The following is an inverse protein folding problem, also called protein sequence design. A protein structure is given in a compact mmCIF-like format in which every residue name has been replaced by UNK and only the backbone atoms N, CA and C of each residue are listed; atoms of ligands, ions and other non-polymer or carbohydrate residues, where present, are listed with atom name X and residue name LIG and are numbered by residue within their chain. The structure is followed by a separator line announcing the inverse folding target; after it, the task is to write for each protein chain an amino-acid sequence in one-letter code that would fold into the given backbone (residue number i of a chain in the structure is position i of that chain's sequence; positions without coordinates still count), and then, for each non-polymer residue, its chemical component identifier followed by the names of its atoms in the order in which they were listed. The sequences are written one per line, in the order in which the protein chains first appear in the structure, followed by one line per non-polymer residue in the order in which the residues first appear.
data_IF_138262320768
#
_entry.id   IF_138262320768
#
_cell.length_a   1.000
_cell.length_b   1.000
_cell.length_c   1.000
_cell.angle_alpha   90.00
_cell.angle_beta   90.00
_cell.angle_gamma   90.00
#
_symmetry.space_group_name_H-M   'P 1'
#
loop_
_entity.id
_entity.type
_entity.pdbx_description
1 polymer ?
#
# COMPACT_ATOMS: atom_id res chain seq x y z
N UNK A 1 -1.23 7.68 -26.63
CA UNK A 1 -0.66 7.14 -25.40
C UNK A 1 0.00 8.35 -24.48
N UNK A 2 -0.57 8.56 -22.91
CA UNK A 2 -0.13 9.46 -22.06
C UNK A 2 0.87 8.93 -21.45
N UNK A 3 2.40 9.72 -21.62
CA UNK A 3 3.54 9.28 -21.29
C UNK A 3 3.33 8.70 -19.61
N UNK A 4 2.28 9.28 -18.92
CA UNK A 4 2.20 8.72 -17.97
C UNK A 4 1.97 6.86 -17.61
N UNK A 5 0.87 6.15 -18.38
CA UNK A 5 0.56 4.75 -18.50
C UNK A 5 1.84 4.22 -18.83
N UNK A 6 2.99 4.70 -19.61
CA UNK A 6 4.16 4.18 -20.11
C UNK A 6 4.79 4.02 -18.87
N UNK A 7 4.97 4.68 -17.72
CA UNK A 7 5.78 5.01 -16.70
C UNK A 7 5.32 4.22 -15.88
N UNK A 8 3.71 3.94 -15.12
CA UNK A 8 3.39 3.39 -14.65
C UNK A 8 3.46 1.90 -14.56
N UNK A 9 3.19 1.29 -16.12
CA UNK A 9 3.37 -0.12 -16.81
C UNK A 9 5.48 -0.28 -16.90
N UNK A 10 6.19 0.41 -16.92
CA UNK A 10 7.73 0.10 -16.61
C UNK A 10 8.17 0.02 -15.10
N UNK A 11 6.82 0.48 -14.43
CA UNK A 11 7.32 0.38 -12.83
C UNK A 11 7.19 -1.14 -12.59
N UNK A 12 5.46 -1.64 -12.87
CA UNK A 12 4.94 -2.70 -12.76
C UNK A 12 5.82 -3.78 -13.11
N UNK A 13 6.18 -3.58 -14.71
CA UNK A 13 7.45 -4.54 -15.15
C UNK A 13 8.69 -4.81 -14.43
N UNK A 14 8.62 -3.89 -13.75
CA UNK A 14 10.20 -4.02 -12.76
C UNK A 14 10.27 -4.67 -11.64
N UNK A 15 8.72 -4.40 -10.79
CA UNK A 15 8.33 -5.21 -9.94
C UNK A 15 8.37 -6.70 -10.15
N UNK A 16 7.44 -6.80 -11.51
CA UNK A 16 6.91 -8.21 -11.85
C UNK A 16 8.23 -8.95 -11.83
N UNK A 17 9.42 -8.37 -12.30
CA UNK A 17 10.77 -9.27 -13.08
C UNK A 17 11.52 -9.37 -11.69
N UNK A 18 11.37 -8.54 -10.33
CA UNK A 18 11.57 -8.70 -8.94
C UNK A 18 10.96 -9.68 -8.31
N UNK A 19 9.99 -10.18 -8.62
CA UNK A 19 8.66 -11.48 -8.00
C UNK A 19 9.09 -12.51 -8.51
N UNK A 20 10.31 -12.80 -9.55
CA UNK A 20 10.53 -13.56 -10.36
C UNK A 20 10.98 -15.25 -9.68
N UNK A 21 10.64 -15.03 -8.02
CA UNK A 21 10.90 -15.98 -6.54
C UNK A 21 9.54 -16.32 -6.40
N UNK A 22 8.19 -15.77 -6.81
CA UNK A 22 7.12 -15.77 -6.30
C UNK A 22 6.22 -16.38 -7.30
N UNK A 23 5.18 -17.29 -6.86
CA UNK A 23 4.43 -18.00 -7.62
C UNK A 23 3.76 -17.14 -8.56
N UNK A 24 3.54 -17.51 -9.63
CA UNK A 24 2.69 -16.89 -10.52
C UNK A 24 1.20 -16.14 -10.22
N UNK A 25 0.60 -17.10 -10.32
CA UNK A 25 -0.65 -16.69 -9.79
C UNK A 25 -0.75 -15.64 -8.15
N UNK A 26 0.14 -15.74 -7.36
CA UNK A 26 0.17 -14.77 -6.30
C UNK A 26 1.13 -13.70 -6.97
N UNK A 27 2.15 -13.55 -7.64
CA UNK A 27 2.27 -12.38 -9.05
C UNK A 27 1.46 -11.97 -9.18
N UNK A 28 0.43 -12.44 -10.03
CA UNK A 28 -0.51 -11.45 -10.53
C UNK A 28 -1.23 -10.73 -9.68
N UNK A 29 -1.75 -11.42 -8.54
CA UNK A 29 -2.53 -10.77 -7.15
C UNK A 29 -2.15 -9.64 -6.88
N UNK A 30 -0.18 -10.12 -6.31
CA UNK A 30 0.38 -8.72 -6.09
C UNK A 30 0.23 -7.52 -7.14
N UNK A 31 0.62 -7.64 -8.10
CA UNK A 31 0.79 -6.67 -9.33
C UNK A 31 -0.89 -5.96 -9.58
N UNK A 32 -1.97 -6.98 -9.26
CA UNK A 32 -2.61 -5.92 -9.56
C UNK A 32 -3.43 -5.19 -8.41
N UNK A 33 -3.08 -5.83 -7.34
CA UNK A 33 -3.31 -4.99 -5.81
C UNK A 33 -2.64 -3.68 -6.09
N UNK A 34 -1.60 -4.17 -6.38
CA UNK A 34 0.21 -3.09 -6.67
C UNK A 34 -0.63 -1.74 -7.57
N UNK A 35 -1.03 -2.07 -8.74
CA UNK A 35 -1.83 -1.22 -9.64
C UNK A 35 -2.95 -0.32 -9.03
N UNK A 36 -3.82 -1.32 -8.90
CA UNK A 36 -5.08 -0.76 -7.83
C UNK A 36 -4.79 0.51 -6.94
N UNK A 37 -4.09 0.15 -5.85
CA UNK A 37 -3.03 0.81 -5.20
C UNK A 37 -2.72 2.33 -6.18
N UNK A 38 -2.01 2.01 -6.81
CA UNK A 38 -1.74 3.11 -7.79
C UNK A 38 -2.87 4.35 -8.54
N UNK A 39 -3.52 3.71 -9.11
CA UNK A 39 -4.54 3.97 -9.63
C UNK A 39 -5.25 4.77 -8.91
N UNK A 40 -5.76 4.25 -7.97
CA UNK A 40 -6.49 4.84 -6.40
C UNK A 40 -5.58 6.06 -5.87
N UNK A 41 -4.24 6.40 -5.61
CA UNK A 41 -3.49 7.47 -5.20
C UNK A 41 -3.49 8.28 -6.48
N UNK A 42 -3.76 8.09 -7.71
CA UNK A 42 -3.84 9.24 -8.67
C UNK A 42 -5.01 9.41 -8.50
N UNK A 43 -5.99 9.25 -7.99
CA UNK A 43 -8.08 9.09 -8.00
C UNK A 43 -7.66 10.30 -7.08
N UNK A 44 -6.80 10.36 -6.00
CA UNK A 44 -6.86 11.17 -4.90
C UNK A 44 -6.09 12.54 -5.44
N UNK A 45 -5.06 12.24 -6.12
CA UNK A 45 -3.84 13.47 -6.46
C UNK A 45 -4.69 14.49 -7.18
N UNK A 46 -5.80 13.52 -8.28
CA UNK A 46 -6.41 14.63 -9.31
C UNK A 46 -7.64 14.90 -8.97
N UNK A 47 -8.36 14.75 -7.61
CA UNK A 47 -9.10 14.68 -6.28
C UNK A 47 -8.85 16.59 -5.97
N UNK A 48 -7.74 16.31 -5.78
CA UNK A 48 -6.98 17.28 -4.98
C UNK A 48 -6.55 18.56 -5.57
N UNK A 49 -5.59 18.53 -6.82
CA UNK A 49 -5.27 19.20 -7.70
C UNK A 49 -6.61 20.11 -8.74
N UNK A 50 -7.65 19.19 -8.85
CA UNK A 50 -8.71 19.49 -9.98
C UNK A 50 -8.45 18.97 -11.17
N UNK A 51 -9.77 18.36 -11.61
CA UNK A 51 -10.08 17.88 -13.22
C UNK A 51 -8.94 18.03 -14.26
N UNK A 52 -8.34 19.35 -14.53
CA UNK A 52 -7.53 19.54 -15.22
C UNK A 52 -6.25 19.49 -15.21
N UNK A 53 -5.87 18.89 -13.93
CA UNK A 53 -4.63 18.26 -13.84
C UNK A 53 -4.30 16.75 -14.23
N UNK A 54 -4.08 17.33 -15.42
CA UNK A 54 -3.20 15.74 -16.31
C UNK A 54 -2.41 15.51 -15.15
N UNK A 55 -1.87 14.02 -14.98
CA UNK A 55 -0.63 13.64 -14.42
C UNK A 55 -0.19 14.16 -15.32
N UNK A 56 0.84 14.68 -15.17
CA UNK A 56 2.21 15.18 -15.64
C UNK A 56 3.07 14.49 -15.61
N UNK A 57 4.00 13.96 -17.07
CA UNK A 57 4.97 13.00 -16.78
C UNK A 57 5.75 13.28 -15.72
N UNK A 58 5.94 14.54 -15.01
CA UNK A 58 7.04 14.61 -13.50
C UNK A 58 6.42 14.35 -12.27
N UNK A 59 4.37 14.33 -12.63
CA UNK A 59 4.05 14.04 -10.98
C UNK A 59 3.81 12.70 -11.21
N UNK A 60 3.63 12.14 -12.44
CA UNK A 60 3.42 10.72 -12.15
C UNK A 60 4.97 10.07 -11.41
N UNK A 61 6.06 10.57 -12.04
CA UNK A 61 7.52 10.27 -11.08
C UNK A 61 7.23 10.47 -9.64
N UNK A 62 7.05 11.48 -9.29
CA UNK A 62 6.81 11.65 -8.12
C UNK A 62 5.99 11.15 -7.45
N UNK A 63 4.52 10.62 -7.78
CA UNK A 63 3.84 9.28 -6.88
C UNK A 63 4.61 8.62 -6.98
N UNK A 64 5.61 7.86 -8.35
CA UNK A 64 5.68 6.15 -8.00
C UNK A 64 7.22 6.63 -7.03
N UNK A 65 7.81 7.98 -7.00
CA UNK A 65 9.11 8.15 -6.32
C UNK A 65 8.34 7.77 -4.66
N UNK A 66 7.01 7.79 -4.22
CA UNK A 66 6.46 7.90 -2.69
C UNK A 66 6.51 6.21 -2.71
N UNK A 67 6.89 5.02 -3.61
CA UNK A 67 6.37 3.99 -3.82
C UNK A 67 7.86 3.11 -3.82
N UNK A 68 8.66 3.95 -3.99
CA UNK A 68 9.86 3.74 -4.06
C UNK A 68 10.44 3.05 -5.03
N UNK A 69 11.57 2.06 -4.69
CA UNK A 69 12.40 1.22 -5.42
C UNK A 69 11.44 0.13 -5.43
N UNK A 70 11.21 -0.21 -7.06
CA UNK A 70 10.31 -1.28 -7.25
C UNK A 70 10.96 -2.48 -6.97
N UNK A 71 12.54 -3.02 -6.85
CA UNK A 71 13.17 -4.14 -5.97
C UNK A 71 12.96 -4.17 -4.24
N UNK A 72 12.93 -3.02 -3.96
CA UNK A 72 12.68 -2.78 -2.38
C UNK A 72 11.20 -3.63 -2.22
N UNK A 73 10.58 -2.75 -2.60
CA UNK A 73 9.22 -3.11 -3.31
C UNK A 73 8.57 -4.47 -3.23
N UNK A 74 8.99 -5.44 -4.01
CA UNK A 74 8.97 -6.40 -4.56
C UNK A 74 9.58 -7.16 -3.54
N UNK A 75 11.19 -7.19 -2.51
CA UNK A 75 11.39 -7.67 -1.52
C UNK A 75 10.01 -7.73 0.15
N UNK A 76 10.08 -6.68 -0.42
CA UNK A 76 8.83 -6.15 0.79
C UNK A 76 7.39 -7.21 0.60
N UNK A 77 6.97 -6.96 -0.34
CA UNK A 77 6.23 -8.16 -1.08
C UNK A 77 6.10 -9.72 -0.75
N UNK A 78 7.44 -9.94 -1.20
CA UNK A 78 7.52 -11.07 -0.75
C UNK A 78 7.95 -12.01 0.38
N UNK A 79 8.38 -11.09 1.17
CA UNK A 79 8.69 -11.15 2.94
C UNK A 79 7.15 -11.03 3.33
N UNK A 80 6.21 -10.01 2.95
CA UNK A 80 4.77 -10.44 3.77
C UNK A 80 4.36 -11.92 3.31
N UNK A 81 4.43 -12.02 1.94
CA UNK A 81 3.82 -13.36 1.10
C UNK A 81 4.53 -14.58 2.13
N UNK A 82 5.84 -14.87 2.48
CA UNK A 82 6.66 -15.87 2.80
C UNK A 82 6.15 -16.00 5.02
N UNK A 83 6.00 -14.50 5.26
CA UNK A 83 5.68 -14.69 6.47
C UNK A 83 4.04 -14.95 6.83
N UNK A 84 3.23 -14.86 5.66
CA UNK A 84 1.81 -15.04 5.92
C UNK A 84 1.58 -16.75 5.35
N UNK A 85 2.71 -17.19 4.40
CA UNK A 85 2.54 -18.70 4.41
C UNK A 85 3.01 -19.32 5.70
N UNK A 86 3.73 -18.73 6.85
CA UNK A 86 4.44 -19.82 7.57
C UNK A 86 3.08 -19.54 8.86
N UNK A 87 2.07 -19.23 8.62
CA UNK A 87 0.94 -19.32 9.58
C UNK A 87 0.20 -20.64 9.85
N UNK A 88 -0.04 -21.68 10.65
CA UNK A 88 -0.33 -23.04 10.61
C UNK A 88 -1.89 -22.82 9.73
N UNK A 89 -2.43 -23.74 8.79
CA UNK A 89 -3.25 -23.45 7.80
C UNK A 89 -4.86 -23.85 8.23
N UNK A 90 -5.61 -22.96 8.97
CA UNK A 90 -6.79 -23.75 9.23
C UNK A 90 -8.24 -22.79 8.20
N UNK A 91 -8.39 -23.64 7.36
CA UNK A 91 -8.60 -22.48 5.95
C UNK A 91 -10.00 -22.98 6.36
N UNK A 92 -10.70 -22.13 6.63
CA UNK A 92 -12.29 -21.99 6.32
C UNK A 92 -12.31 -20.21 5.60
N UNK A 93 -12.40 -20.19 4.66
CA UNK A 93 -12.43 -18.85 3.84
C UNK A 93 -13.09 -18.52 2.52
N UNK A 94 -13.94 -18.03 3.15
CA UNK A 94 -15.31 -17.17 2.01
C UNK A 94 -14.71 -16.08 1.19
N UNK A 95 -14.42 -16.34 -0.11
CA UNK A 95 -13.67 -15.67 -0.92
C UNK A 95 -14.40 -14.30 -1.14
N UNK A 96 -13.40 -13.22 -1.24
CA UNK A 96 -13.41 -11.93 -2.48
C UNK A 96 -13.65 -10.80 -2.23
N UNK A 97 -14.29 -10.60 -1.38
CA UNK A 97 -14.87 -8.99 -0.90
C UNK A 97 -15.01 -8.38 0.16
N UNK A 98 -14.77 -8.78 1.19
CA UNK A 98 -14.71 -8.55 3.45
C UNK A 98 -12.77 -8.54 3.37
N UNK A 99 -12.13 -9.30 2.63
CA UNK A 99 -11.09 -9.02 2.96
C UNK A 99 -10.26 -7.70 3.36
N UNK A 100 -10.72 -6.84 1.86
CA UNK A 100 -10.27 -5.41 1.95
C UNK A 100 -10.71 -4.80 3.22
N UNK A 101 -11.87 -4.73 3.29
CA UNK A 101 -12.60 -3.70 4.12
C UNK A 101 -12.50 -4.23 5.72
N UNK A 102 -12.02 -5.43 5.80
CA UNK A 102 -11.65 -6.08 7.40
C UNK A 102 -9.97 -5.25 7.45
N UNK A 103 -9.24 -5.18 6.47
CA UNK A 103 -7.99 -4.98 6.47
C UNK A 103 -7.79 -3.41 6.96
N UNK A 104 -8.87 -2.41 5.97
CA UNK A 104 -9.34 -1.20 6.27
C UNK A 104 -9.78 -1.04 7.67
N UNK A 105 -10.56 -1.53 8.08
CA UNK A 105 -11.16 -1.51 9.25
C UNK A 105 -10.17 -1.72 10.87
N UNK A 106 -9.01 -2.65 10.18
CA UNK A 106 -7.79 -3.13 11.37
C UNK A 106 -6.93 -1.79 11.72
N UNK A 107 -6.50 -1.23 10.04
CA UNK A 107 -5.64 -0.24 9.87
C UNK A 107 -6.11 0.93 10.85
N UNK A 108 -7.53 1.41 10.26
CA UNK A 108 -8.28 2.69 11.58
C UNK A 108 -8.26 2.39 12.90
N UNK A 109 -8.73 1.19 13.34
CA UNK A 109 -8.56 0.45 14.63
C UNK A 109 -7.46 0.86 15.23
N UNK A 110 -6.38 0.38 14.73
CA UNK A 110 -4.70 0.78 15.00
C UNK A 110 -4.74 2.02 14.56
N UNK A 111 -4.34 2.70 14.11
CA UNK A 111 -4.77 3.91 14.21
C UNK A 111 -5.16 5.28 15.21
N UNK A 112 -6.48 4.54 15.76
CA UNK A 112 -7.34 5.89 16.58
C UNK A 112 -6.91 4.93 18.17
N UNK A 113 -6.97 3.68 17.92
CA UNK A 113 -6.19 2.62 19.10
C UNK A 113 -4.34 3.96 19.33
N UNK A 114 -3.56 3.88 18.63
CA UNK A 114 -2.45 4.61 18.51
C UNK A 114 -2.28 5.97 19.10
N UNK A 115 -3.18 6.75 18.81
CA UNK A 115 -3.69 8.19 19.07
C UNK A 115 -4.29 8.04 20.67
N UNK A 116 -5.18 7.32 20.99
CA UNK A 116 -5.73 7.10 22.04
C UNK A 116 -4.24 6.81 22.89
N UNK A 117 -3.71 6.27 22.72
CA UNK A 117 -2.36 5.77 23.93
C UNK A 117 -1.57 7.44 23.73
N UNK A 118 -1.43 7.55 22.47
CA UNK A 118 -0.31 8.87 23.20
C UNK A 118 -0.98 10.08 23.21
N UNK A 119 -2.65 9.95 23.48
CA UNK A 119 -3.06 11.09 24.47
C UNK A 119 -2.72 10.64 25.89
N UNK A 120 -3.31 9.70 26.25
CA UNK A 120 -3.34 9.05 27.58
C UNK A 120 -1.77 9.30 28.27
N UNK A 121 -1.09 8.65 27.55
CA UNK A 121 1.04 9.35 27.75
C UNK A 121 0.87 10.57 27.78
N UNK A 122 1.36 11.61 26.80
CA UNK A 122 0.66 12.98 26.93
C UNK A 122 0.34 13.66 28.13
N UNK A 123 -0.99 13.33 28.91
CA UNK A 123 -1.49 13.68 29.75
C UNK A 123 -0.69 13.18 31.07
N UNK A 124 -0.80 11.83 31.53
CA UNK A 124 -0.01 11.44 32.42
C UNK A 124 1.42 12.05 32.26
N UNK A 125 2.30 12.76 31.33
CA UNK A 125 3.79 13.22 31.51
C UNK A 125 3.35 14.50 31.73
N UNK A 126 2.44 15.49 31.52
CA UNK A 126 2.14 17.04 31.65
C UNK A 126 1.66 16.95 33.12
N UNK A 127 0.79 15.74 33.39
CA UNK A 127 0.60 15.68 34.71
C UNK A 127 2.07 15.62 35.81
N UNK A 128 2.10 14.83 35.42
CA UNK A 128 3.50 14.71 36.46
C UNK A 128 4.61 15.92 36.45
N UNK A 129 4.66 16.27 35.16
CA UNK A 129 5.87 17.72 34.76
C UNK A 129 5.06 18.61 35.38
N UNK A 130 3.59 19.27 35.10
CA UNK A 130 3.48 20.21 35.93
C UNK A 130 2.92 20.43 37.62
N UNK A 131 3.35 19.06 37.74
CA UNK A 131 3.19 19.40 39.70
C UNK A 131 4.46 19.62 40.08
#
# INVERSE_FOLDING_TARGET
MNTYDGQVNDYLRAVEQALVGVPAGRRDELLADLSDHIAAKLAETRTEHGPAAHASGPEAHSILDLFGDPAELAAELSAAERSAAAAPIEIEIDPGRKAGALLWVLITIAMVSLLCVGVVLAGVFVFFTGR
#
